data_IF_370295744989
#
_entry.id   IF_370295744989
#
_cell.length_a   1.000
_cell.length_b   1.000
_cell.length_c   1.000
_cell.angle_alpha   90.00
_cell.angle_beta   90.00
_cell.angle_gamma   90.00
#
_symmetry.space_group_name_H-M   'P 1'
#
loop_
_entity.id
_entity.type
_entity.pdbx_description
1 polymer ?
#
# COMPACT_ATOMS: atom_id res chain seq x y z
N UNK A 1 36.37 66.55 42.66
CA UNK A 1 35.26 67.05 44.12
C UNK A 1 34.19 66.21 44.64
N UNK A 2 34.12 65.35 45.32
CA UNK A 2 32.65 65.50 46.08
C UNK A 2 31.23 65.06 45.43
N UNK A 3 31.41 63.80 45.36
CA UNK A 3 30.56 63.68 46.60
C UNK A 3 28.86 63.13 47.01
N UNK A 4 28.09 62.38 47.26
CA UNK A 4 27.21 62.33 47.95
C UNK A 4 25.50 62.81 46.91
N UNK A 5 24.39 62.06 47.17
CA UNK A 5 24.14 60.97 48.03
C UNK A 5 22.41 60.65 47.65
N UNK A 6 22.77 59.51 47.29
CA UNK A 6 21.41 58.11 48.29
C UNK A 6 19.86 59.48 48.63
N UNK A 7 18.76 58.80 47.65
CA UNK A 7 17.81 58.88 48.55
C UNK A 7 16.55 57.79 47.92
N UNK A 8 16.19 57.02 48.90
CA UNK A 8 15.12 55.34 48.49
C UNK A 8 13.82 56.28 48.82
N UNK A 9 13.46 55.67 47.38
CA UNK A 9 11.98 55.75 47.50
C UNK A 9 11.39 54.09 47.09
N UNK A 10 10.78 53.34 47.43
CA UNK A 10 10.47 52.36 47.74
C UNK A 10 9.01 52.01 47.37
N UNK A 11 8.24 52.18 45.47
CA UNK A 11 7.01 51.52 45.29
C UNK A 11 6.91 50.70 44.21
N UNK A 12 5.93 49.78 45.18
CA UNK A 12 5.79 48.74 44.71
C UNK A 12 4.46 48.49 43.40
N UNK A 13 5.06 48.11 42.41
CA UNK A 13 3.99 48.27 41.08
C UNK A 13 4.21 46.79 40.78
N UNK A 14 3.41 45.52 41.04
CA UNK A 14 2.86 44.87 40.53
C UNK A 14 2.17 44.71 38.87
N UNK A 15 3.80 44.22 38.00
CA UNK A 15 3.42 43.94 36.65
C UNK A 15 3.09 42.44 35.96
N UNK A 16 1.96 42.29 36.39
CA UNK A 16 1.65 41.37 35.52
C UNK A 16 1.74 41.16 34.08
N UNK A 17 2.38 40.66 33.57
CA UNK A 17 2.57 40.19 32.08
C UNK A 17 3.26 39.05 32.10
N UNK A 18 1.92 38.77 30.92
CA UNK A 18 2.24 37.79 30.28
C UNK A 18 2.54 36.41 30.64
N UNK A 19 1.28 35.47 30.89
CA UNK A 19 1.68 34.22 30.78
C UNK A 19 0.88 33.74 29.35
N UNK A 20 2.03 33.65 28.10
CA UNK A 20 1.27 33.08 27.02
C UNK A 20 1.79 31.90 26.94
N UNK A 21 0.40 31.04 27.03
CA UNK A 21 -0.44 30.33 26.56
C UNK A 21 0.72 29.17 26.05
N UNK A 22 1.50 27.72 26.20
CA UNK A 22 2.03 26.97 25.14
C UNK A 22 0.82 25.92 25.36
N UNK A 23 -0.21 26.06 24.19
CA UNK A 23 -1.28 24.90 24.62
C UNK A 23 -1.49 24.44 22.31
N UNK A 24 -0.32 24.51 21.87
CA UNK A 24 -0.98 24.30 21.09
C UNK A 24 0.76 22.86 20.35
N UNK A 25 1.26 22.53 21.07
CA UNK A 25 2.35 21.77 20.39
C UNK A 25 1.82 20.35 20.59
N UNK A 26 0.61 19.87 20.90
CA UNK A 26 0.02 18.26 20.94
C UNK A 26 -0.61 18.53 19.84
N UNK A 27 -1.59 18.79 18.91
CA UNK A 27 -2.13 18.97 17.86
C UNK A 27 -1.23 18.31 16.40
N UNK A 28 -0.13 19.27 16.38
CA UNK A 28 0.30 18.67 15.50
C UNK A 28 1.17 17.97 15.61
N UNK A 29 1.56 17.05 16.44
CA UNK A 29 2.46 16.04 16.92
C UNK A 29 1.24 14.92 16.51
N UNK A 30 0.38 15.14 16.99
CA UNK A 30 -0.76 13.81 16.71
C UNK A 30 -1.19 13.37 15.67
N UNK A 31 -1.71 14.52 14.65
CA UNK A 31 -2.07 14.41 12.86
C UNK A 31 -0.87 14.14 12.39
N UNK A 32 0.39 14.22 12.83
CA UNK A 32 1.53 13.99 11.94
C UNK A 32 2.05 12.22 11.66
N UNK A 33 1.78 11.39 13.26
CA UNK A 33 1.60 10.58 13.75
C UNK A 33 0.34 10.11 12.91
N UNK A 34 -0.35 9.93 12.86
CA UNK A 34 -1.56 9.39 12.42
C UNK A 34 -1.22 9.63 10.45
N UNK A 35 -0.63 10.64 10.59
CA UNK A 35 -0.52 10.54 8.93
C UNK A 35 0.72 9.89 8.72
N UNK A 36 1.78 9.33 8.98
CA UNK A 36 2.80 8.83 8.72
C UNK A 36 2.94 7.62 9.31
N UNK A 37 1.58 7.01 10.22
CA UNK A 37 1.10 5.40 10.22
C UNK A 37 0.46 4.95 8.97
N UNK A 38 -0.46 6.10 8.61
CA UNK A 38 -1.26 5.93 7.29
C UNK A 38 -0.27 5.55 5.70
N UNK A 39 0.81 6.15 5.71
CA UNK A 39 1.55 5.82 4.65
C UNK A 39 2.43 4.35 4.82
N UNK A 40 2.91 4.25 6.22
CA UNK A 40 3.33 2.97 6.21
C UNK A 40 2.61 2.07 6.40
N UNK A 41 1.16 1.76 6.94
CA UNK A 41 -0.18 1.21 6.66
C UNK A 41 0.13 0.77 4.86
N UNK A 42 -0.48 2.15 4.40
CA UNK A 42 -0.51 2.00 2.55
C UNK A 42 0.47 1.56 1.93
N UNK A 43 1.71 1.64 2.48
CA UNK A 43 2.83 1.28 1.79
C UNK A 43 2.88 -0.36 2.04
N UNK A 44 2.89 -1.38 3.08
CA UNK A 44 2.41 -2.61 3.22
C UNK A 44 1.46 -2.93 2.68
N UNK A 45 0.19 -2.61 2.49
CA UNK A 45 -0.62 -3.05 1.84
C UNK A 45 -0.27 -3.43 0.31
N UNK A 46 0.75 -1.85 -0.69
CA UNK A 46 0.67 -2.21 -1.89
C UNK A 46 1.56 -3.14 -2.59
N UNK A 47 2.50 -2.98 -1.57
CA UNK A 47 4.44 -3.58 -1.50
C UNK A 47 4.35 -4.69 -1.63
N UNK A 48 3.57 -5.31 0.03
CA UNK A 48 4.04 -6.86 0.54
C UNK A 48 2.90 -7.10 0.82
N UNK A 49 1.55 -7.15 1.04
CA UNK A 49 0.20 -7.47 1.07
C UNK A 49 -0.23 -8.87 0.01
N UNK A 50 0.72 -8.56 -1.09
CA UNK A 50 0.55 -9.59 -2.23
C UNK A 50 1.14 -10.75 -1.94
N UNK A 51 1.82 -10.53 -1.18
CA UNK A 51 2.59 -12.26 -0.93
C UNK A 51 2.24 -12.56 1.00
N UNK A 52 2.75 -11.77 1.27
CA UNK A 52 2.46 -11.70 2.92
C UNK A 52 1.15 -11.55 3.72
N UNK A 53 0.21 -12.24 2.80
CA UNK A 53 -1.13 -11.79 2.83
C UNK A 53 -1.77 -12.60 4.20
N UNK A 54 -2.51 -11.80 5.43
CA UNK A 54 -2.83 -11.46 6.66
C UNK A 54 -4.22 -12.49 6.92
N UNK A 55 -5.24 -12.76 5.59
CA UNK A 55 -6.09 -13.40 5.65
C UNK A 55 -6.21 -14.57 4.71
N UNK A 56 -5.32 -14.88 3.94
CA UNK A 56 -5.44 -16.11 3.37
C UNK A 56 -5.06 -17.27 4.42
N UNK A 57 -5.80 -18.37 3.61
CA UNK A 57 -5.78 -19.65 4.05
C UNK A 57 -4.34 -20.30 3.92
N UNK A 58 -4.06 -20.88 4.89
CA UNK A 58 -2.27 -21.36 5.01
C UNK A 58 -1.95 -22.32 4.01
N UNK A 59 -2.77 -22.85 3.18
CA UNK A 59 -2.24 -23.45 2.05
C UNK A 59 -2.24 -22.44 0.65
N UNK A 60 -2.92 -21.95 0.70
CA UNK A 60 -2.46 -20.06 -0.03
C UNK A 60 -1.72 -18.92 0.46
N UNK A 61 -0.77 -19.22 1.23
CA UNK A 61 0.15 -18.73 1.45
C UNK A 61 1.29 -18.58 0.94
N UNK A 62 2.35 -17.40 0.66
CA UNK A 62 2.86 -17.33 -0.59
C UNK A 62 4.55 -16.91 0.80
N UNK A 63 4.02 -16.39 1.74
CA UNK A 63 4.93 -15.74 2.64
C UNK A 63 4.59 -15.76 4.41
N UNK A 64 5.12 -16.09 4.95
CA UNK A 64 4.69 -15.40 6.29
C UNK A 64 4.05 -14.06 6.58
N UNK A 65 2.88 -14.62 7.59
CA UNK A 65 1.73 -13.42 7.31
C UNK A 65 2.65 -12.17 8.53
N UNK A 66 2.48 -11.06 8.50
CA UNK A 66 3.17 -10.20 9.45
C UNK A 66 2.95 -10.02 10.71
N UNK A 67 2.04 -10.69 11.35
CA UNK A 67 1.77 -11.31 13.01
C UNK A 67 3.03 -11.88 13.11
N UNK A 68 3.33 -13.62 12.26
CA UNK A 68 4.31 -14.39 12.96
C UNK A 68 5.76 -13.30 12.22
N UNK A 69 5.90 -12.75 11.54
CA UNK A 69 7.14 -11.90 11.33
C UNK A 69 7.42 -10.89 12.13
N UNK A 70 6.53 -10.14 12.82
CA UNK A 70 7.05 -9.44 14.04
C UNK A 70 6.77 -10.35 15.38
N UNK A 71 6.16 -11.18 15.56
CA UNK A 71 6.18 -11.82 16.24
C UNK A 71 7.63 -13.14 16.69
N UNK A 72 8.22 -12.93 16.01
CA UNK A 72 9.78 -14.28 15.78
C UNK A 72 11.24 -12.93 16.07
N UNK A 73 10.51 -11.91 14.92
CA UNK A 73 11.55 -10.65 14.92
C UNK A 73 12.01 -10.16 16.35
N UNK A 74 10.12 -9.44 17.36
CA UNK A 74 10.56 -9.13 18.30
C UNK A 74 11.17 -10.02 19.53
N UNK A 75 11.51 -11.42 19.29
CA UNK A 75 11.60 -12.65 20.24
C UNK A 75 13.27 -12.53 20.17
N UNK A 76 13.67 -11.69 18.98
CA UNK A 76 15.33 -11.86 19.10
C UNK A 76 15.82 -10.74 19.08
N UNK A 77 14.81 -9.78 18.63
CA UNK A 77 15.58 -8.35 18.93
C UNK A 77 14.36 -7.61 19.29
N UNK A 78 14.12 -7.53 20.55
CA UNK A 78 12.80 -6.72 21.62
C UNK A 78 13.14 -4.94 21.53
N UNK A 79 14.44 -4.63 20.89
CA UNK A 79 15.02 -3.41 21.04
C UNK A 79 14.41 -2.83 19.22
N UNK A 80 13.87 -1.41 19.45
CA UNK A 80 13.46 -0.97 17.83
C UNK A 80 14.42 -1.07 16.76
N UNK A 81 15.79 -0.71 17.93
CA UNK A 81 17.07 -0.34 16.80
C UNK A 81 17.66 -1.44 15.75
N UNK A 82 18.07 -2.53 16.90
CA UNK A 82 18.27 -4.05 16.64
C UNK A 82 17.05 -4.41 15.70
N UNK A 83 15.65 -4.79 16.05
CA UNK A 83 15.04 -5.18 14.74
C UNK A 83 14.46 -4.61 13.76
N UNK A 84 14.91 -3.07 13.56
CA UNK A 84 14.67 -2.52 12.22
C UNK A 84 16.46 -2.73 11.57
N UNK A 85 17.29 -2.39 12.34
CA UNK A 85 17.68 -2.98 11.49
C UNK A 85 18.57 -4.75 10.93
N UNK A 86 17.95 -5.66 11.71
CA UNK A 86 17.84 -7.19 10.92
C UNK A 86 17.04 -7.30 10.18
N UNK A 87 15.56 -6.49 10.54
CA UNK A 87 14.62 -6.53 9.38
C UNK A 87 14.89 -5.76 7.94
N UNK A 88 16.21 -4.58 8.16
CA UNK A 88 16.19 -4.11 6.86
C UNK A 88 17.63 -4.63 6.07
N UNK A 89 18.49 -5.45 7.14
CA UNK A 89 19.65 -5.97 6.66
C UNK A 89 18.76 -7.53 5.79
N UNK A 90 17.86 -7.72 5.90
CA UNK A 90 17.35 -8.94 5.07
C UNK A 90 16.61 -8.24 4.11
N UNK A 91 15.79 -7.47 4.34
CA UNK A 91 15.06 -6.60 2.78
C UNK A 91 15.70 -6.31 2.18
N UNK A 92 17.39 -5.65 2.05
CA UNK A 92 18.04 -5.09 1.19
C UNK A 92 18.85 -6.33 0.82
N UNK A 93 19.14 -7.41 1.56
CA UNK A 93 19.74 -8.64 1.11
C UNK A 93 19.52 -9.63 1.51
N UNK A 94 17.98 -10.35 0.52
CA UNK A 94 17.34 -11.77 1.24
C UNK A 94 18.78 -12.77 0.95
N UNK A 95 18.82 -13.41 1.34
CA UNK A 95 19.50 -14.65 2.09
C UNK A 95 19.55 -15.78 2.77
N UNK A 96 20.17 -16.99 2.58
CA UNK A 96 19.98 -18.06 3.70
C UNK A 96 20.83 -17.27 5.11
N UNK A 97 21.39 -16.42 5.44
CA UNK A 97 22.10 -16.47 6.18
C UNK A 97 21.43 -15.26 7.22
N UNK A 98 20.82 -14.17 6.28
CA UNK A 98 19.98 -13.20 6.83
C UNK A 98 18.64 -13.66 7.31
N UNK A 99 18.59 -14.77 6.48
CA UNK A 99 16.87 -15.20 6.93
C UNK A 99 16.90 -15.51 8.48
N UNK A 100 16.15 -14.80 9.43
CA UNK A 100 16.12 -15.39 10.66
C UNK A 100 15.00 -16.87 10.58
N UNK A 101 14.14 -16.41 10.07
CA UNK A 101 12.71 -17.80 9.94
C UNK A 101 13.24 -18.71 9.19
N UNK A 102 14.21 -19.63 9.85
CA UNK A 102 14.75 -20.54 8.95
C UNK A 102 13.15 -21.60 8.51
N UNK A 103 12.26 -21.81 9.53
CA UNK A 103 10.76 -22.59 9.23
C UNK A 103 10.25 -21.87 7.91
N UNK A 104 10.00 -20.64 7.98
CA UNK A 104 9.64 -20.11 6.83
C UNK A 104 10.37 -20.00 5.98
N UNK A 105 11.79 -19.92 5.51
CA UNK A 105 12.20 -19.95 4.49
C UNK A 105 12.01 -21.62 3.93
N UNK A 106 11.95 -22.80 4.89
CA UNK A 106 11.99 -24.07 4.28
C UNK A 106 10.63 -24.18 3.36
N UNK A 107 9.48 -23.64 4.00
CA UNK A 107 8.30 -23.74 3.54
C UNK A 107 8.28 -23.10 2.58
N UNK A 108 7.99 -21.82 1.84
CA UNK A 108 7.72 -20.74 1.54
C UNK A 108 9.43 -20.28 0.40
N UNK A 109 10.02 -20.42 0.53
CA UNK A 109 11.30 -19.94 -0.34
C UNK A 109 11.90 -18.96 0.14
N UNK A 110 12.94 -18.49 -0.56
CA UNK A 110 13.64 -17.43 -0.48
C UNK A 110 12.80 -16.04 -0.60
N UNK A 111 12.45 -14.85 0.27
CA UNK A 111 11.87 -13.99 -0.69
C UNK A 111 12.29 -12.77 -1.60
N UNK A 112 12.03 -12.85 -3.07
CA UNK A 112 12.78 -11.80 -3.88
C UNK A 112 13.21 -10.60 -3.31
N UNK A 113 14.57 -10.45 -3.61
CA UNK A 113 15.48 -8.94 -3.83
C UNK A 113 13.63 -8.21 -4.10
N UNK A 114 13.79 -6.90 -3.44
CA UNK A 114 12.76 -6.05 -3.59
C UNK A 114 13.69 -4.80 -3.83
N UNK A 115 13.60 -3.72 -4.73
CA UNK A 115 14.42 -2.66 -4.92
C UNK A 115 13.16 -1.35 -4.23
N UNK A 116 13.45 -1.12 -2.85
CA UNK A 116 12.74 0.82 -2.66
C UNK A 116 13.50 1.41 -1.71
N UNK A 117 13.28 2.34 -1.84
CA UNK A 117 14.41 3.50 -0.89
C UNK A 117 13.96 2.52 0.35
N UNK A 118 15.50 3.44 1.05
CA UNK A 118 15.53 2.87 2.73
C UNK A 118 14.70 3.76 3.82
N UNK A 119 14.40 4.76 3.29
CA UNK A 119 13.28 5.46 4.29
C UNK A 119 11.96 4.53 4.13
N UNK A 120 11.26 4.28 2.87
CA UNK A 120 10.11 3.63 3.17
C UNK A 120 10.18 2.40 3.62
N UNK A 121 11.21 1.52 3.51
CA UNK A 121 11.39 0.56 4.51
C UNK A 121 11.76 0.49 5.65
N UNK A 122 12.23 1.48 6.59
CA UNK A 122 12.34 1.69 7.85
C UNK A 122 11.03 2.52 8.06
N UNK A 123 10.49 3.32 7.08
CA UNK A 123 8.90 3.55 7.43
C UNK A 123 8.00 2.57 8.04
N UNK A 124 8.04 1.65 7.18
CA UNK A 124 7.08 -0.18 6.93
C UNK A 124 7.64 -0.87 8.71
N UNK A 125 8.91 -0.69 8.75
CA UNK A 125 9.34 -1.57 9.42
C UNK A 125 9.22 -1.33 11.02
N UNK A 126 9.37 0.55 11.31
CA UNK A 126 8.63 0.93 12.55
C UNK A 126 7.34 0.21 12.45
N UNK A 127 6.46 0.93 11.73
CA UNK A 127 5.00 0.29 11.98
C UNK A 127 4.83 -0.77 12.23
N UNK A 128 5.54 -2.30 11.80
CA UNK A 128 5.25 -3.01 12.09
C UNK A 128 5.86 -3.60 13.19
N UNK A 129 7.18 -2.53 14.28
CA UNK A 129 7.37 -2.88 15.18
C UNK A 129 6.37 -2.31 16.47
N UNK A 130 5.46 -0.93 16.07
CA UNK A 130 4.81 -0.66 16.89
C UNK A 130 3.38 -0.78 17.04
N UNK A 131 3.14 -1.61 16.03
CA UNK A 131 1.70 -2.17 15.96
C UNK A 131 1.31 -3.53 15.89
N UNK A 132 0.51 -4.06 16.77
CA UNK A 132 0.33 -5.54 16.41
C UNK A 132 -0.72 -5.75 15.64
N UNK A 133 -0.02 -6.94 14.30
CA UNK A 133 -0.89 -7.26 13.26
C UNK A 133 -1.97 -8.17 13.47
N UNK A 134 -3.16 -8.24 11.96
CA UNK A 134 -4.02 -9.09 12.63
C UNK A 134 -3.34 -10.54 12.40
N UNK A 135 -3.96 -11.12 13.49
CA UNK A 135 -3.59 -12.72 13.49
C UNK A 135 -4.80 -13.29 11.88
N UNK A 136 -4.36 -14.16 11.78
CA UNK A 136 -4.85 -15.24 10.60
C UNK A 136 -6.27 -15.49 11.15
N UNK A 137 -7.75 -15.51 11.51
CA UNK A 137 -8.15 -16.32 11.54
C UNK A 137 -7.95 -17.58 11.57
N UNK A 138 -8.26 -18.71 12.28
CA UNK A 138 -7.93 -19.89 12.14
C UNK A 138 -9.48 -20.43 11.80
N UNK A 139 -9.80 -21.47 10.94
CA UNK A 139 -10.63 -21.86 10.05
C UNK A 139 -11.12 -22.54 10.84
N UNK A 140 -12.00 -22.47 12.05
CA UNK A 140 -11.77 -23.17 12.61
C UNK A 140 -13.37 -22.41 13.63
N UNK A 141 -14.55 -23.42 13.34
CA UNK A 141 -16.03 -23.23 14.13
C UNK A 141 -16.68 -21.40 14.43
N UNK A 142 -17.35 -21.70 13.19
CA UNK A 142 -18.44 -20.32 12.96
C UNK A 142 -18.75 -19.86 14.52
N UNK A 143 -18.07 -19.23 15.05
CA UNK A 143 -19.27 -18.15 15.96
C UNK A 143 -20.57 -18.09 15.74
N UNK A 144 -21.49 -18.70 16.28
CA UNK A 144 -22.64 -18.64 16.07
C UNK A 144 -23.40 -16.82 16.60
N UNK A 145 -23.02 -16.28 16.02
CA UNK A 145 -23.66 -15.10 15.57
C UNK A 145 -25.12 -15.45 14.91
N UNK A 146 -25.81 -15.79 15.48
CA UNK A 146 -27.28 -15.48 14.82
C UNK A 146 -27.69 -14.37 14.88
N UNK A 147 -27.74 -13.90 13.29
CA UNK A 147 -28.54 -12.99 12.60
C UNK A 147 -28.60 -13.33 11.38
N UNK A 148 -30.13 -13.87 10.92
CA UNK A 148 -30.71 -14.69 9.63
C UNK A 148 -30.53 -13.42 9.00
N UNK A 149 -29.95 -13.17 8.20
CA UNK A 149 -30.80 -12.29 7.44
C UNK A 149 -29.92 -11.03 6.46
N UNK A 150 -28.55 -10.85 6.96
CA UNK A 150 -27.47 -9.97 6.77
C UNK A 150 -26.28 -10.49 6.39
N UNK A 151 -26.16 -9.88 4.75
CA UNK A 151 -25.14 -10.04 4.02
C UNK A 151 -24.08 -9.65 4.65
N UNK A 152 -22.93 -10.62 4.83
CA UNK A 152 -21.34 -9.87 5.76
C UNK A 152 -20.84 -9.22 4.78
N UNK A 153 -20.67 -7.86 4.40
CA UNK A 153 -19.78 -7.38 4.11
C UNK A 153 -18.66 -7.20 4.03
N UNK A 154 -18.42 -7.35 5.10
CA UNK A 154 -16.95 -7.65 5.59
C UNK A 154 -16.12 -8.63 4.61
N UNK A 155 -16.96 -9.98 4.77
CA UNK A 155 -16.47 -10.56 4.20
C UNK A 155 -16.62 -11.15 2.87
N UNK A 156 -17.36 -10.22 2.12
CA UNK A 156 -17.45 -9.96 1.17
C UNK A 156 -16.04 -9.41 0.30
N UNK A 157 -15.81 -8.05 0.77
CA UNK A 157 -14.69 -7.10 0.86
C UNK A 157 -13.58 -7.82 0.99
N UNK A 158 -13.65 -8.95 1.79
CA UNK A 158 -12.13 -9.66 2.23
C UNK A 158 -11.87 -10.65 1.21
N UNK A 159 -13.03 -11.10 0.27
CA UNK A 159 -12.56 -12.23 -1.13
C UNK A 159 -12.36 -11.34 -1.80
N UNK A 160 -13.01 -9.90 -2.36
CA UNK A 160 -12.71 -8.80 -3.46
C UNK A 160 -10.81 -8.48 -3.00
N UNK A 161 -10.87 -8.54 -2.27
CA UNK A 161 -9.65 -8.06 -1.59
C UNK A 161 -8.30 -9.17 -1.80
N UNK A 162 -8.79 -10.23 -1.55
CA UNK A 162 -8.13 -11.70 -1.82
C UNK A 162 -7.86 -11.72 -3.66
N UNK A 163 -8.69 -11.97 -4.18
CA UNK A 163 -8.74 -11.68 -5.38
C UNK A 163 -7.98 -10.79 -6.40
N UNK A 164 -8.16 -9.29 -6.21
CA UNK A 164 -7.08 -8.38 -6.56
C UNK A 164 -5.91 -8.31 -6.12
N UNK A 165 -5.62 -8.92 -5.00
CA UNK A 165 -4.02 -9.33 -4.40
C UNK A 165 -3.29 -10.34 -4.98
N UNK A 166 -4.59 -11.49 -5.48
CA UNK A 166 -3.36 -13.05 -6.16
C UNK A 166 -3.65 -12.34 -7.86
N UNK A 167 -4.79 -11.73 -8.04
CA UNK A 167 -3.98 -10.61 -9.60
C UNK A 167 -3.01 -10.08 -9.84
N UNK A 168 -3.09 -9.26 -8.94
CA UNK A 168 -1.77 -7.95 -9.14
C UNK A 168 -0.37 -8.68 -8.60
N UNK A 169 -0.75 -9.82 -7.76
CA UNK A 169 0.57 -10.68 -7.80
C UNK A 169 1.08 -11.39 -9.45
N UNK A 170 0.10 -12.16 -9.55
CA UNK A 170 0.38 -12.36 -11.20
C UNK A 170 1.07 -11.41 -12.13
N UNK A 171 0.12 -10.80 -12.24
CA UNK A 171 0.88 -9.43 -12.96
C UNK A 171 2.00 -8.95 -12.78
N UNK A 172 2.21 -8.31 -11.02
CA UNK A 172 3.63 -8.08 -10.98
C UNK A 172 4.55 -8.69 -10.94
N UNK A 173 4.24 -10.11 -10.88
CA UNK A 173 5.13 -11.22 -11.30
C UNK A 173 6.19 -11.10 -12.53
N UNK A 174 5.12 -10.90 -13.91
CA UNK A 174 5.27 -11.30 -14.84
C UNK A 174 5.84 -9.98 -15.31
N UNK A 175 5.46 -8.77 -15.00
CA UNK A 175 6.18 -7.19 -15.09
C UNK A 175 7.74 -7.45 -14.71
N UNK A 176 7.78 -7.42 -13.64
CA UNK A 176 8.98 -7.30 -12.83
C UNK A 176 10.01 -8.69 -13.97
N UNK A 177 10.11 -9.70 -14.20
CA UNK A 177 10.28 -10.46 -15.09
C UNK A 177 10.80 -9.91 -16.45
N UNK A 178 9.44 -9.06 -17.20
CA UNK A 178 9.95 -8.31 -18.58
C UNK A 178 10.76 -7.12 -18.15
N UNK A 179 10.67 -6.18 -16.50
CA UNK A 179 11.63 -5.52 -16.62
C UNK A 179 13.38 -5.84 -16.24
N UNK A 180 13.55 -7.25 -15.55
CA UNK A 180 14.62 -7.44 -15.75
C UNK A 180 14.99 -7.82 -16.92
N UNK A 181 14.62 -8.50 -17.68
CA UNK A 181 14.35 -8.92 -19.11
C UNK A 181 14.93 -7.71 -20.30
N UNK A 182 14.43 -6.93 -20.14
CA UNK A 182 15.09 -5.85 -20.86
C UNK A 182 14.19 -4.36 -20.59
N UNK A 183 14.05 -3.87 -19.08
CA UNK A 183 14.01 -2.41 -18.66
C UNK A 183 12.50 -2.33 -18.98
N UNK A 184 11.97 -1.12 -18.72
CA UNK A 184 10.94 -0.37 -18.56
C UNK A 184 10.56 -0.17 -20.38
N UNK A 185 11.00 -0.31 -21.57
CA UNK A 185 10.34 0.02 -22.54
C UNK A 185 10.35 -1.34 -23.26
N UNK A 186 10.81 -2.83 -22.88
CA UNK A 186 10.26 -4.28 -23.16
C UNK A 186 9.04 -4.44 -21.99
N UNK A 187 8.59 -3.99 -20.96
CA UNK A 187 8.13 -4.57 -20.18
C UNK A 187 6.63 -3.58 -20.55
N UNK A 188 6.85 -2.31 -21.26
CA UNK A 188 5.75 -2.10 -21.97
C UNK A 188 5.35 -2.82 -22.78
N UNK A 189 5.45 -3.73 -23.82
CA UNK A 189 5.32 -4.45 -24.96
C UNK A 189 4.49 -5.66 -24.08
N UNK A 190 5.25 -6.05 -23.00
CA UNK A 190 4.27 -6.89 -22.23
C UNK A 190 3.11 -6.66 -21.94
N UNK A 191 3.18 -5.64 -21.12
CA UNK A 191 1.47 -4.48 -20.57
C UNK A 191 0.67 -4.82 -21.92
N UNK A 192 1.20 -3.94 -23.28
CA UNK A 192 0.49 -4.32 -24.44
C UNK A 192 -0.42 -5.79 -24.55
N UNK A 193 0.40 -6.66 -24.83
CA UNK A 193 -0.13 -8.08 -25.40
C UNK A 193 -0.27 -8.89 -24.37
N UNK A 194 0.13 -9.00 -23.13
CA UNK A 194 -0.29 -10.19 -22.11
C UNK A 194 -1.27 -9.49 -21.02
N UNK A 195 -1.27 -7.94 -20.66
CA UNK A 195 -1.56 -7.87 -19.32
C UNK A 195 -3.38 -8.31 -19.11
N UNK A 196 -3.80 -7.99 -20.18
CA UNK A 196 -5.53 -8.55 -20.55
C UNK A 196 -5.20 -9.49 -20.40
N UNK A 197 -4.88 -10.25 -20.96
CA UNK A 197 -4.72 -12.22 -21.24
C UNK A 197 -4.75 -12.76 -19.94
N UNK A 198 -3.77 -12.00 -18.92
CA UNK A 198 -3.56 -12.78 -17.71
C UNK A 198 -4.53 -12.26 -16.48
N UNK A 199 -5.16 -10.88 -16.96
CA UNK A 199 -6.23 -10.38 -16.11
C UNK A 199 -7.49 -11.36 -16.20
N UNK A 200 -8.16 -11.74 -17.27
CA UNK A 200 -8.73 -12.73 -17.80
C UNK A 200 -8.60 -14.24 -16.84
N UNK A 201 -7.43 -14.60 -16.97
CA UNK A 201 -6.92 -16.13 -17.00
C UNK A 201 -7.25 -15.88 -15.26
N UNK A 202 -6.79 -15.21 -14.54
CA UNK A 202 -7.07 -14.80 -13.40
C UNK A 202 -8.51 -15.00 -13.14
N UNK A 203 -9.28 -13.89 -13.87
CA UNK A 203 -10.93 -14.16 -13.38
C UNK A 203 -11.41 -15.53 -13.42
N UNK A 204 -10.66 -16.30 -14.69
CA UNK A 204 -11.85 -17.45 -14.79
C UNK A 204 -11.04 -18.31 -13.28
N UNK A 205 -10.02 -18.70 -13.43
CA UNK A 205 -9.19 -19.36 -11.97
C UNK A 205 -9.63 -18.76 -10.78
N UNK A 206 -9.85 -17.77 -10.65
CA UNK A 206 -10.76 -17.22 -9.37
C UNK A 206 -12.27 -17.10 -9.48
N UNK A 207 -12.45 -18.16 -10.50
CA UNK A 207 -14.38 -17.75 -10.48
C UNK A 207 -15.15 -16.13 -10.29
N UNK A 208 -14.31 -15.25 -11.10
CA UNK A 208 -14.94 -13.82 -10.78
C UNK A 208 -14.64 -13.24 -11.90
N UNK A 209 -15.18 -12.04 -12.59
CA UNK A 209 -14.97 -10.65 -13.71
C UNK A 209 -13.52 -10.57 -12.68
N UNK A 210 -12.55 -9.84 -13.63
CA UNK A 210 -11.75 -8.86 -12.73
C UNK A 210 -11.25 -8.18 -14.08
N UNK A 211 -11.33 -6.60 -13.79
CA UNK A 211 -10.75 -5.86 -14.88
C UNK A 211 -9.96 -4.77 -14.03
N UNK A 212 -9.18 -3.75 -14.42
CA UNK A 212 -8.79 -3.16 -14.39
C UNK A 212 -9.15 -1.45 -14.91
N UNK A 213 -9.53 -0.17 -14.46
CA UNK A 213 -10.15 0.76 -14.90
C UNK A 213 -9.56 1.72 -14.42
N UNK A 214 -9.34 3.05 -15.45
CA UNK A 214 -8.92 4.29 -14.83
C UNK A 214 -9.63 5.07 -15.95
N UNK A 215 -9.18 6.90 -15.17
CA UNK A 215 -10.11 7.78 -15.72
C UNK A 215 -8.61 8.64 -16.78
N UNK A 216 -7.48 7.96 -16.56
CA UNK A 216 -6.28 8.39 -16.99
C UNK A 216 -5.49 6.61 -17.81
N UNK A 217 -6.63 6.28 -18.47
CA UNK A 217 -6.26 4.33 -18.90
C UNK A 217 -5.33 5.17 -19.98
N UNK A 218 -4.54 3.65 -20.27
CA UNK A 218 -3.43 3.50 -21.04
C UNK A 218 -4.07 3.26 -22.20
N UNK A 219 -4.47 1.98 -22.12
CA UNK A 219 -4.92 1.05 -22.60
C UNK A 219 -6.43 1.89 -23.29
N UNK A 220 -6.93 2.04 -23.72
CA UNK A 220 -8.74 2.42 -24.18
C UNK A 220 -9.53 1.09 -23.59
N UNK A 221 -9.15 0.02 -23.69
CA UNK A 221 -10.32 -1.07 -22.84
C UNK A 221 -10.27 -0.80 -21.76
N UNK A 222 -9.58 0.06 -20.38
CA UNK A 222 -9.46 0.14 -19.60
C UNK A 222 -9.78 1.65 -18.79
N UNK A 223 -10.50 2.17 -19.86
CA UNK A 223 -11.44 3.36 -19.56
C UNK A 223 -12.33 3.24 -18.23
N UNK A 224 -12.80 3.81 -17.64
CA UNK A 224 -13.39 3.78 -16.56
C UNK A 224 -14.59 4.35 -17.09
N UNK A 225 -16.09 3.96 -17.09
CA UNK A 225 -17.47 3.84 -16.84
C UNK A 225 -17.71 5.12 -15.64
N UNK A 226 -18.60 5.69 -16.02
CA UNK A 226 -19.55 6.62 -14.73
C UNK A 226 -19.90 6.08 -13.84
N UNK A 227 -20.26 5.22 -13.68
CA UNK A 227 -19.97 4.38 -11.94
C UNK A 227 -18.90 4.58 -11.67
N UNK A 228 -18.02 3.76 -12.18
CA UNK A 228 -16.30 3.62 -11.51
C UNK A 228 -15.42 4.79 -11.67
N UNK A 229 -16.06 6.05 -12.22
CA UNK A 229 -15.52 7.16 -11.90
C UNK A 229 -16.12 8.03 -10.71
N UNK A 230 -17.09 7.79 -10.35
CA UNK A 230 -17.63 7.72 -8.96
C UNK A 230 -16.93 7.56 -7.76
N UNK A 231 -16.24 5.90 -7.71
CA UNK A 231 -15.64 5.52 -6.85
C UNK A 231 -13.82 5.94 -7.02
N UNK A 232 -13.98 6.38 -8.61
CA UNK A 232 -12.18 7.14 -8.76
C UNK A 232 -12.25 8.26 -7.97
N UNK A 233 -13.08 9.33 -8.57
CA UNK A 233 -13.00 10.42 -7.39
C UNK A 233 -13.05 10.04 -6.18
N UNK A 234 -14.07 9.57 -5.08
CA UNK A 234 -14.12 9.22 -3.77
C UNK A 234 -12.58 8.59 -3.91
N UNK A 235 -11.78 8.17 -4.42
CA UNK A 235 -10.34 7.64 -3.81
C UNK A 235 -9.23 8.54 -3.91
N UNK A 236 -9.50 9.28 -4.66
CA UNK A 236 -8.80 10.92 -4.82
C UNK A 236 -9.12 11.84 -3.70
N UNK A 237 -10.14 11.64 -3.38
CA UNK A 237 -10.44 12.66 -2.03
C UNK A 237 -10.02 12.30 -0.56
N UNK A 238 -10.09 10.89 -0.56
CA UNK A 238 -9.65 10.03 0.71
C UNK A 238 -8.06 10.38 0.46
N UNK A 239 -7.49 9.99 -0.47
CA UNK A 239 -6.11 10.52 -0.64
C UNK A 239 -5.51 11.63 -0.28
N UNK A 240 -6.47 12.78 -1.08
CA UNK A 240 -6.10 14.32 -0.80
C UNK A 240 -6.39 14.17 1.01
N UNK A 241 -7.28 13.55 1.52
CA UNK A 241 -7.05 13.76 2.80
C UNK A 241 -6.18 12.78 3.65
N UNK A 242 -5.09 12.15 3.19
CA UNK A 242 -4.07 11.27 3.67
C UNK A 242 -5.09 10.12 4.39
N UNK A 243 -5.94 9.78 4.24
CA UNK A 243 -6.69 8.60 4.37
C UNK A 243 -6.53 7.16 3.87
N UNK A 244 -6.18 6.12 4.33
CA UNK A 244 -6.37 4.81 3.35
C UNK A 244 -7.38 4.59 3.02
N UNK A 245 -7.19 4.42 1.51
CA UNK A 245 -9.05 3.82 0.51
C UNK A 245 -8.81 2.70 0.59
N UNK A 246 -10.15 2.09 1.62
CA UNK A 246 -10.26 0.79 1.16
C UNK A 246 -10.84 0.17 0.02
N UNK A 247 -11.12 -1.26 0.09
CA UNK A 247 -12.40 -1.83 -0.94
C UNK A 247 -13.76 -0.89 -0.41
N UNK A 248 -14.46 -1.37 -1.53
CA UNK A 248 -15.86 -0.43 -1.53
C UNK A 248 -16.73 -1.35 -2.51
N UNK A 249 -17.52 -1.50 -1.96
CA UNK A 249 -19.15 -2.65 -2.24
C UNK A 249 -19.98 -2.40 -3.08
N UNK A 250 -20.50 -2.61 -3.84
CA UNK A 250 -21.85 -2.25 -4.77
C UNK A 250 -22.72 -3.72 -5.24
N UNK A 251 -23.64 -3.60 -4.65
CA UNK A 251 -24.73 -5.15 -4.48
C UNK A 251 -25.24 -4.56 -6.27
N UNK A 252 -25.33 -6.25 -6.34
CA UNK A 252 -25.56 -6.62 -8.28
C UNK A 252 -26.83 -7.08 -7.88
N UNK A 253 -27.09 -6.99 -9.31
CA UNK A 253 -28.46 -8.41 -9.74
C UNK A 253 -28.07 -9.63 -9.28
N UNK A 254 -26.62 -9.97 -9.74
CA UNK A 254 -26.49 -11.36 -9.63
C UNK A 254 -25.36 -11.64 -8.97
N UNK A 255 -24.82 -10.63 -7.91
CA UNK A 255 -23.99 -10.66 -6.76
C UNK A 255 -23.33 -9.43 -6.37
N UNK A 256 -21.65 -9.21 -6.07
CA UNK A 256 -21.62 -8.21 -5.74
C UNK A 256 -20.19 -7.70 -7.06
N UNK A 257 -19.83 -6.37 -6.63
CA UNK A 257 -19.04 -5.72 -7.64
C UNK A 257 -18.03 -4.59 -6.32
N UNK A 258 -16.92 -5.03 -6.43
CA UNK A 258 -15.87 -4.53 -5.54
C UNK A 258 -14.94 -3.92 -6.33
N UNK A 259 -14.31 -2.67 -5.75
CA UNK A 259 -13.24 -1.93 -6.04
C UNK A 259 -12.45 -1.55 -5.42
N UNK A 260 -11.23 -1.80 -5.48
CA UNK A 260 -9.85 -1.62 -4.95
C UNK A 260 -8.80 -0.69 -5.61
N UNK A 261 -8.66 0.39 -4.89
CA UNK A 261 -7.60 1.41 -5.37
C UNK A 261 -6.46 0.61 -5.92
N UNK A 262 -5.80 0.71 -7.16
CA UNK A 262 -4.45 0.44 -7.58
C UNK A 262 -3.73 2.38 -7.50
N UNK A 263 -3.03 2.19 -6.32
CA UNK A 263 -2.12 3.30 -6.00
C UNK A 263 -0.70 3.26 -6.77
N UNK A 264 0.27 4.40 -7.11
CA UNK A 264 1.28 4.47 -8.03
C UNK A 264 2.38 4.03 -6.70
N UNK A 265 3.54 3.61 -6.64
CA UNK A 265 4.32 3.69 -5.98
C UNK A 265 6.02 4.15 -7.04
N UNK A 266 7.09 3.60 -7.06
CA UNK A 266 8.40 3.99 -7.30
C UNK A 266 8.56 3.56 -8.97
N UNK A 267 8.72 1.99 -8.86
CA UNK A 267 8.59 1.76 -10.26
C UNK A 267 7.08 1.56 -11.03
N UNK A 268 5.97 2.40 -10.21
CA UNK A 268 4.98 2.59 -11.45
C UNK A 268 5.67 3.79 -12.19
N UNK A 269 6.40 4.68 -11.39
CA UNK A 269 6.79 6.23 -12.03
C UNK A 269 7.87 6.79 -13.08
N UNK A 270 8.36 4.79 -13.07
CA UNK A 270 9.12 4.93 -14.79
C UNK A 270 8.43 4.51 -16.00
N UNK A 271 7.12 4.42 -15.59
CA UNK A 271 6.65 4.24 -17.07
C UNK A 271 4.95 5.09 -16.93
N UNK A 272 5.03 5.29 -15.67
CA UNK A 272 3.67 6.38 -15.74
C UNK A 272 3.87 7.88 -14.89
N UNK A 273 5.15 8.29 -14.62
CA UNK A 273 5.69 9.27 -14.18
C UNK A 273 5.81 10.74 -15.08
N UNK A 274 6.53 11.35 -14.59
CA UNK A 274 6.57 13.05 -15.90
C UNK A 274 7.81 12.33 -17.06
N UNK A 275 6.90 12.93 -18.01
CA UNK A 275 7.99 12.35 -19.01
C UNK A 275 9.57 13.55 -19.14
N UNK A 276 10.35 12.83 -19.43
CA UNK A 276 11.75 13.13 -19.56
C UNK A 276 12.09 13.63 -17.97
N UNK A 277 11.23 12.90 -17.03
CA UNK A 277 12.46 12.86 -15.71
C UNK A 277 12.37 11.88 -15.00
N UNK A 278 10.96 10.84 -14.87
CA UNK A 278 10.70 9.97 -14.52
C UNK A 278 11.01 8.79 -15.34
N UNK A 279 10.43 9.04 -16.37
CA UNK A 279 10.56 8.09 -17.78
C UNK A 279 11.55 8.35 -18.83
N UNK A 280 12.05 7.55 -18.84
CA UNK A 280 13.35 7.32 -19.93
C UNK A 280 12.60 7.24 -21.29
N UNK A 281 13.56 8.22 -22.27
CA UNK A 281 13.36 8.07 -23.31
C UNK A 281 12.94 7.03 -24.34
N UNK A 282 13.72 6.34 -23.83
CA UNK A 282 13.26 5.36 -24.98
C UNK A 282 11.77 4.15 -24.58
N UNK A 283 11.90 4.54 -23.41
CA UNK A 283 10.49 4.20 -22.61
C UNK A 283 8.97 4.90 -23.29
N UNK A 284 9.52 6.74 -23.12
CA UNK A 284 8.30 7.11 -23.72
C UNK A 284 8.09 6.86 -24.85
N UNK A 285 9.56 6.56 -25.67
CA UNK A 285 8.86 6.38 -27.78
C UNK A 285 7.94 5.04 -27.44
N UNK A 286 8.32 4.42 -26.72
CA UNK A 286 7.60 2.48 -27.12
C UNK A 286 6.60 2.57 -26.77
N UNK A 287 5.88 3.66 -25.58
CA UNK A 287 4.48 4.35 -24.94
C UNK A 287 4.06 4.93 -26.21
N UNK A 288 3.95 5.95 -26.75
CA UNK A 288 3.86 6.43 -27.94
C UNK A 288 3.26 6.02 -29.13
N UNK A 289 4.62 4.63 -29.21
CA UNK A 289 4.34 3.61 -30.52
C UNK A 289 3.33 2.74 -30.16
N UNK A 290 3.30 2.12 -29.32
CA UNK A 290 2.45 1.40 -28.67
C UNK A 290 0.68 1.54 -28.06
N UNK A 291 1.04 2.98 -27.69
CA UNK A 291 -0.17 3.52 -27.31
C UNK A 291 -0.64 4.79 -27.52
N UNK A 292 -1.08 4.72 -28.90
CA UNK A 292 -1.17 6.91 -29.31
C UNK A 292 -1.71 7.75 -28.23
N UNK A 293 -2.87 6.78 -28.09
CA UNK A 293 -4.00 7.50 -27.39
C UNK A 293 -3.58 6.96 -25.48
N UNK A 294 -2.32 7.21 -25.46
CA UNK A 294 -2.02 6.97 -23.65
C UNK A 294 -2.14 8.29 -23.58
N UNK A 295 -2.83 8.37 -22.07
CA UNK A 295 -3.71 9.68 -21.52
C UNK A 295 -2.40 8.88 -19.71
N UNK A 296 -1.92 8.08 -19.29
CA UNK A 296 -1.41 7.43 -18.17
C UNK A 296 -0.12 8.14 -17.85
N UNK A 297 0.15 9.55 -17.97
CA UNK A 297 1.52 10.01 -17.75
C UNK A 297 1.34 11.21 -16.36
N UNK A 298 2.37 11.59 -15.98
CA UNK A 298 2.43 12.59 -14.88
C UNK A 298 1.93 12.59 -13.78
N UNK A 299 2.29 11.05 -13.42
CA UNK A 299 1.71 10.41 -11.87
C UNK A 299 2.75 10.60 -10.73
N UNK A 300 3.07 10.72 -9.37
CA UNK A 300 3.61 10.92 -8.42
C UNK A 300 3.25 9.52 -7.54
N UNK A 301 4.16 9.86 -6.28
CA UNK A 301 4.05 8.45 -5.88
C UNK A 301 2.80 8.53 -5.38
N UNK A 302 1.95 7.83 -4.82
CA UNK A 302 1.03 7.66 -3.86
C UNK A 302 -0.23 8.30 -4.47
N UNK A 303 -0.34 8.42 -5.77
CA UNK A 303 -1.58 8.71 -6.58
C UNK A 303 -2.54 7.79 -6.64
N UNK A 304 -3.48 7.97 -7.02
CA UNK A 304 -4.49 6.56 -7.47
C UNK A 304 -4.38 6.62 -9.44
N UNK A 305 -3.70 5.47 -9.42
CA UNK A 305 -3.85 5.38 -11.30
C UNK A 305 -5.07 4.49 -11.66
N UNK A 306 -5.72 3.88 -10.80
CA UNK A 306 -7.33 3.32 -11.28
C UNK A 306 -7.51 2.34 -10.22
N UNK A 307 -8.23 1.49 -10.72
CA UNK A 307 -9.13 0.72 -9.80
C UNK A 307 -9.28 -1.05 -10.59
N UNK A 308 -9.01 -1.68 -9.55
CA UNK A 308 -9.31 -2.98 -9.73
C UNK A 308 -10.91 -3.11 -9.54
N UNK A 309 -11.56 -3.56 -10.68
CA UNK A 309 -13.48 -3.84 -10.36
C UNK A 309 -13.58 -5.46 -10.25
N UNK A 310 -13.99 -6.14 -9.58
CA UNK A 310 -14.13 -7.56 -9.47
C UNK A 310 -15.44 -7.22 -8.92
N UNK A 311 -15.86 -8.15 -9.89
CA UNK A 311 -17.84 -8.97 -10.38
C UNK A 311 -17.62 -10.50 -9.56
N UNK A 312 -18.67 -11.09 -8.93
CA UNK A 312 -18.42 -12.14 -8.03
C UNK A 312 -19.51 -12.39 -7.99
N UNK A 313 -20.50 -13.97 -7.35
CA UNK A 313 -21.51 -14.23 -7.21
C UNK A 313 -21.37 -14.10 -5.79
N UNK A 314 -22.57 -14.11 -4.88
CA UNK A 314 -22.97 -14.39 -3.78
C UNK A 314 -22.86 -16.12 -3.61
N UNK A 315 -22.17 -16.50 -2.64
CA UNK A 315 -22.14 -17.91 -2.24
C UNK A 315 -23.39 -18.21 -1.76
#
# INVERSE_FOLDING_TARGET
MKNAKLSLVLVLLVSILGLSNCSNLSVDTKEQTVAQTNLAKQFLRQNCLACHCETARESERLAPPFFAIRKHYLKDYPQKENFEAAMLTFLQEPNEANAIMKGALAKFGLMPKITFPEKDLKLAIEYLYENDQAKPEHAGKGGKSQEKGQVDEAAILKKGESIALQTKKVLGKNLMAAMAEGGSAYAVDFCNVKAINLTDSMGQKLKASVKRVSDKNRNPNNAASLEELTFINKFKDMLAQKEIPTGELLKTADGYRVFYPIITNQMCLQCHGEAGTDIANETLERIRAMYPADLALGYKMNELRGLWVLDYQAD
#
